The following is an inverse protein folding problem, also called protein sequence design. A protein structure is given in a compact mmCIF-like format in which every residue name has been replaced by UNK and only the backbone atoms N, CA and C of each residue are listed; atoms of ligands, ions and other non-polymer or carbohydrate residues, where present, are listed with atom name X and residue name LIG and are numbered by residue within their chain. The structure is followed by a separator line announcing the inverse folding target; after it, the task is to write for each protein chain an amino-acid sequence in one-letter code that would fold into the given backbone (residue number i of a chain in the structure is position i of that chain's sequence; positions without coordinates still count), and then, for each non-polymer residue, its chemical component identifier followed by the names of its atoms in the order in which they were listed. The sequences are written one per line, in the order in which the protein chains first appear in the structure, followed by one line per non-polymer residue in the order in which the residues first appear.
data_IF_466493141651
#
_entry.id   IF_466493141651
#
_cell.length_a   1.000
_cell.length_b   1.000
_cell.length_c   1.000
_cell.angle_alpha   90.00
_cell.angle_beta   90.00
_cell.angle_gamma   90.00
#
_symmetry.space_group_name_H-M   'P 1'
#
loop_
_entity.id
_entity.type
_entity.pdbx_description
1 polymer ?
#
# COMPACT_ATOMS: atom_id res chain seq x y z
N UNK A 1 23.19 -16.54 -24.07
CA UNK A 1 22.20 -15.69 -25.37
C UNK A 1 20.97 -15.07 -24.85
N UNK A 2 21.12 -14.84 -23.26
CA UNK A 2 20.31 -13.38 -22.23
C UNK A 2 20.24 -12.60 -22.54
N UNK A 3 21.17 -11.95 -23.01
CA UNK A 3 21.61 -10.48 -22.69
C UNK A 3 21.18 -9.55 -23.54
N UNK A 4 20.60 -9.97 -25.19
CA UNK A 4 20.32 -8.88 -25.98
C UNK A 4 18.43 -8.79 -26.46
N UNK A 5 18.21 -9.34 -25.77
CA UNK A 5 16.24 -9.47 -25.78
C UNK A 5 16.06 -8.59 -24.51
N UNK A 6 16.59 -8.53 -23.40
CA UNK A 6 16.58 -7.83 -22.40
C UNK A 6 16.47 -6.25 -22.73
N UNK A 7 17.62 -5.60 -23.65
CA UNK A 7 17.78 -4.49 -23.61
C UNK A 7 16.31 -4.03 -24.62
N UNK A 8 16.25 -4.20 -25.65
CA UNK A 8 14.98 -3.76 -25.89
C UNK A 8 13.24 -3.97 -25.94
N UNK A 9 13.01 -4.89 -24.69
CA UNK A 9 11.90 -4.66 -24.07
C UNK A 9 11.82 -3.42 -22.59
N UNK A 10 13.65 -3.46 -21.91
CA UNK A 10 13.36 -2.42 -21.28
C UNK A 10 12.93 -0.93 -21.61
N UNK A 11 13.36 -0.97 -22.71
CA UNK A 11 13.14 0.54 -23.05
C UNK A 11 11.68 1.10 -23.22
N UNK A 12 10.93 -0.30 -24.21
CA UNK A 12 9.36 -0.39 -24.09
C UNK A 12 9.11 -0.41 -23.00
N UNK A 13 8.85 -1.22 -21.99
CA UNK A 13 8.70 -1.10 -20.21
C UNK A 13 8.62 0.47 -19.77
N UNK A 14 10.34 1.07 -19.98
CA UNK A 14 10.22 2.25 -19.19
C UNK A 14 9.42 3.14 -20.27
N UNK A 15 9.09 3.28 -21.43
CA UNK A 15 8.70 4.19 -21.63
C UNK A 15 6.70 3.89 -21.33
N UNK A 16 6.74 2.91 -21.11
CA UNK A 16 5.20 2.67 -20.94
C UNK A 16 4.92 2.97 -19.52
N UNK A 17 5.95 2.60 -18.57
CA UNK A 17 6.11 3.36 -17.18
C UNK A 17 6.39 5.27 -17.37
N UNK A 18 6.81 5.08 -17.68
CA UNK A 18 7.45 6.96 -18.48
C UNK A 18 5.62 7.60 -18.92
N UNK A 19 5.21 7.02 -19.94
CA UNK A 19 3.79 7.56 -20.12
C UNK A 19 2.67 7.09 -19.30
N UNK A 20 2.96 6.22 -18.62
CA UNK A 20 1.36 6.26 -17.53
C UNK A 20 1.84 7.25 -16.50
N UNK A 21 2.98 7.80 -16.04
CA UNK A 21 3.73 8.96 -15.21
C UNK A 21 3.35 9.89 -15.14
N UNK A 22 3.19 10.24 -16.74
CA UNK A 22 3.05 11.46 -17.60
C UNK A 22 1.67 11.62 -17.61
N UNK A 23 0.92 10.68 -18.28
CA UNK A 23 -0.48 10.19 -17.44
C UNK A 23 -1.22 10.93 -16.42
N UNK A 24 -0.62 10.23 -15.67
CA UNK A 24 -1.07 10.50 -14.06
C UNK A 24 -0.86 12.15 -13.77
N UNK A 25 0.49 12.74 -14.06
CA UNK A 25 0.69 14.19 -13.80
C UNK A 25 -0.13 15.34 -14.58
N UNK A 26 -0.31 14.55 -15.75
CA UNK A 26 -1.43 15.36 -16.50
C UNK A 26 -2.85 15.20 -15.83
N UNK A 27 -3.36 13.81 -15.72
CA UNK A 27 -4.57 13.81 -14.74
C UNK A 27 -4.62 15.02 -13.40
N UNK A 28 -3.20 14.66 -12.92
CA UNK A 28 -3.31 15.48 -11.40
C UNK A 28 -3.19 16.90 -11.52
N UNK A 29 -2.83 17.45 -12.85
CA UNK A 29 -3.01 18.74 -13.12
C UNK A 29 -4.57 19.49 -13.54
N UNK A 30 -4.94 18.55 -14.39
CA UNK A 30 -6.77 18.83 -14.30
C UNK A 30 -7.44 19.00 -13.21
N UNK A 31 -6.99 17.52 -12.45
CA UNK A 31 -7.66 17.81 -10.74
C UNK A 31 -7.50 19.44 -9.79
N UNK A 32 -6.27 19.78 -9.94
CA UNK A 32 -5.66 20.99 -9.49
C UNK A 32 -6.42 21.75 -10.06
N UNK A 33 -7.04 21.92 -10.90
CA UNK A 33 -8.20 23.29 -11.57
C UNK A 33 -9.63 23.44 -10.67
N UNK A 34 -9.72 22.04 -9.79
CA UNK A 34 -11.08 21.92 -9.39
C UNK A 34 -10.83 22.30 -7.97
N UNK A 35 -10.14 21.56 -7.22
CA UNK A 35 -9.36 21.65 -5.80
C UNK A 35 -7.91 21.40 -5.51
N UNK A 36 -7.55 22.04 -4.79
CA UNK A 36 -5.84 21.85 -4.52
C UNK A 36 -5.47 20.31 -3.51
N UNK A 37 -6.64 20.21 -2.88
CA UNK A 37 -6.17 19.08 -1.76
C UNK A 37 -6.64 17.47 -2.45
N UNK A 38 -7.42 17.47 -3.35
CA UNK A 38 -7.68 16.44 -4.10
C UNK A 38 -6.77 15.64 -4.94
N UNK A 39 -5.78 17.14 -5.76
CA UNK A 39 -4.68 16.65 -6.35
C UNK A 39 -3.80 16.01 -5.68
N UNK A 40 -3.72 16.79 -4.36
CA UNK A 40 -2.41 15.85 -3.57
C UNK A 40 -3.02 14.38 -2.96
N UNK A 41 -4.06 13.71 -2.90
CA UNK A 41 -4.32 12.90 -2.34
C UNK A 41 -3.83 11.75 -3.74
N UNK A 42 -4.34 12.45 -4.99
CA UNK A 42 -4.00 11.38 -6.05
C UNK A 42 -2.55 11.00 -6.31
N UNK A 43 -1.68 11.95 -6.02
CA UNK A 43 -0.48 11.97 -6.55
C UNK A 43 0.31 10.99 -5.11
N UNK A 44 -0.11 11.20 -3.97
CA UNK A 44 0.34 10.11 -3.22
C UNK A 44 -0.14 8.49 -3.23
N UNK A 45 -1.44 8.79 -3.64
CA UNK A 45 -1.95 7.45 -4.06
C UNK A 45 -0.90 6.47 -5.24
N UNK A 46 -1.11 7.23 -6.28
CA UNK A 46 -0.43 7.17 -7.25
C UNK A 46 1.34 6.95 -6.59
N UNK A 47 2.26 7.40 -6.05
CA UNK A 47 3.38 7.07 -5.65
C UNK A 47 3.05 6.09 -4.72
N UNK A 48 2.36 6.28 -3.36
CA UNK A 48 1.98 4.73 -2.83
C UNK A 48 2.00 3.44 -3.60
N UNK A 49 1.25 3.38 -4.18
CA UNK A 49 1.14 2.32 -5.60
C UNK A 49 2.21 1.74 -6.22
N UNK A 50 2.85 3.01 -6.94
CA UNK A 50 4.18 2.44 -7.21
C UNK A 50 5.37 1.68 -6.59
N UNK A 51 5.34 2.11 -5.49
CA UNK A 51 6.46 1.78 -4.00
C UNK A 51 5.83 0.41 -3.88
N UNK A 52 4.29 0.43 -3.50
CA UNK A 52 3.66 -1.75 -3.16
C UNK A 52 4.65 -2.31 -4.34
N UNK A 53 4.73 -2.42 -5.31
CA UNK A 53 4.81 -2.56 -6.38
C UNK A 53 5.96 -3.02 -6.47
N UNK A 54 7.11 -1.81 -5.91
CA UNK A 54 8.58 -2.18 -6.06
C UNK A 54 8.98 -3.18 -5.10
N UNK A 55 8.57 -2.90 -4.04
CA UNK A 55 8.69 -3.45 -2.76
C UNK A 55 8.42 -4.95 -2.13
N UNK A 56 7.42 -5.50 -3.04
CA UNK A 56 6.66 -6.67 -3.35
C UNK A 56 6.32 -7.12 -1.66
N UNK A 57 5.52 -6.23 -0.58
CA UNK A 57 5.30 -6.24 0.48
C UNK A 57 4.13 -7.47 0.72
N UNK A 58 4.45 -8.35 1.42
CA UNK A 58 3.38 -9.31 2.12
C UNK A 58 4.21 -9.68 3.15
N UNK A 59 2.89 -9.62 4.54
CA UNK A 59 3.05 -9.95 6.03
C UNK A 59 2.92 -11.00 6.13
N UNK A 60 1.93 -11.78 5.05
CA UNK A 60 2.25 -13.43 5.46
C UNK A 60 3.56 -14.30 5.19
N UNK A 61 3.73 -13.86 4.53
CA UNK A 61 5.37 -14.33 3.70
C UNK A 61 6.50 -13.86 5.04
N UNK A 62 6.21 -12.66 5.18
CA UNK A 62 7.15 -11.84 6.24
C UNK A 62 7.41 -12.74 7.24
N UNK A 63 6.18 -12.98 8.04
CA UNK A 63 5.86 -14.06 9.29
C UNK A 63 6.14 -15.13 8.96
N UNK A 64 6.34 -15.92 7.98
CA UNK A 64 6.59 -17.11 7.60
C UNK A 64 7.75 -16.95 7.75
N UNK A 65 8.60 -16.69 6.72
CA UNK A 65 10.43 -16.23 6.51
C UNK A 65 10.98 -16.13 8.08
N UNK A 66 10.63 -14.85 9.21
CA UNK A 66 11.06 -14.69 10.24
C UNK A 66 11.12 -15.99 10.91
N UNK A 67 10.06 -16.80 10.97
CA UNK A 67 9.85 -18.43 11.73
C UNK A 67 10.51 -19.66 10.84
N UNK A 68 11.14 -19.34 9.44
CA UNK A 68 11.28 -20.20 9.22
C UNK A 68 12.97 -19.91 8.95
N UNK A 69 13.21 -18.89 8.43
CA UNK A 69 15.01 -18.94 7.91
C UNK A 69 15.07 -17.62 8.95
N UNK A 70 14.57 -17.61 9.80
CA UNK A 70 15.51 -16.45 10.29
C UNK A 70 16.21 -15.06 10.01
N UNK A 71 15.51 -14.84 8.99
CA UNK A 71 15.71 -13.50 7.59
C UNK A 71 14.91 -12.30 7.89
N UNK A 72 15.00 -11.57 8.82
CA UNK A 72 13.94 -10.59 9.51
C UNK A 72 14.19 -9.16 7.92
N UNK A 73 14.94 -9.31 6.68
CA UNK A 73 15.25 -7.77 5.84
C UNK A 73 13.42 -7.56 5.02
N UNK A 74 12.90 -8.37 5.11
CA UNK A 74 11.10 -8.30 4.56
C UNK A 74 10.30 -7.19 5.88
N UNK A 75 10.26 -8.07 6.70
CA UNK A 75 9.60 -7.70 8.21
C UNK A 75 10.30 -6.42 8.14
N UNK A 76 11.65 -6.16 8.67
CA UNK A 76 12.42 -4.52 8.80
C UNK A 76 11.83 -3.79 8.02
N UNK A 77 11.84 -3.97 6.77
CA UNK A 77 10.70 -3.29 5.86
C UNK A 77 9.66 -2.76 6.08
N UNK A 78 8.65 -3.55 6.30
CA UNK A 78 7.37 -3.46 7.09
C UNK A 78 7.32 -2.60 7.79
N UNK A 79 8.14 -2.57 8.91
CA UNK A 79 8.26 -2.13 10.30
C UNK A 79 8.22 -0.49 10.13
N UNK A 80 9.26 -0.43 9.27
CA UNK A 80 9.74 1.20 8.94
C UNK A 80 8.18 1.90 8.32
N UNK A 81 7.91 0.95 7.46
CA UNK A 81 6.92 1.50 6.80
C UNK A 81 5.23 1.54 7.57
N UNK A 82 5.43 0.80 8.38
CA UNK A 82 4.19 0.74 9.39
C UNK A 82 4.48 2.27 10.50
N UNK A 83 5.81 2.62 10.95
CA UNK A 83 6.56 3.71 11.64
C UNK A 83 6.49 4.98 11.00
N UNK A 84 6.26 5.14 9.52
CA UNK A 84 6.48 6.41 8.85
C UNK A 84 4.94 6.73 8.94
N UNK A 85 3.91 5.74 8.08
CA UNK A 85 2.87 5.82 8.37
C UNK A 85 1.90 6.11 9.08
N UNK A 86 2.04 6.06 10.78
CA UNK A 86 1.52 6.32 11.76
C UNK A 86 1.57 7.04 12.24
N UNK A 87 3.58 7.90 11.90
CA UNK A 87 3.96 9.59 12.12
C UNK A 87 3.44 10.21 11.49
N UNK A 88 3.09 9.76 9.99
CA UNK A 88 2.56 10.59 8.83
C UNK A 88 0.62 10.75 9.78
N UNK A 89 0.23 9.76 9.72
CA UNK A 89 -0.97 10.11 10.03
C UNK A 89 -1.51 10.89 11.35
N UNK A 90 -0.25 10.83 12.46
CA UNK A 90 -0.27 11.45 13.69
C UNK A 90 -0.52 13.27 13.10
N UNK A 91 0.68 13.48 12.38
CA UNK A 91 1.07 14.92 11.96
C UNK A 91 -0.17 15.65 10.74
N UNK A 92 -0.99 14.79 10.05
CA UNK A 92 -2.13 14.61 9.13
C UNK A 92 -3.00 15.60 10.26
N UNK A 93 -3.65 14.76 11.29
CA UNK A 93 -4.64 14.85 12.43
C UNK A 93 -4.34 15.82 13.62
N UNK A 94 -2.96 16.36 14.12
CA UNK A 94 -2.50 17.52 14.27
C UNK A 94 -2.93 18.70 13.77
N UNK A 95 -2.39 18.65 12.09
CA UNK A 95 -2.55 19.73 10.90
C UNK A 95 -4.61 19.66 11.10
N UNK A 96 -5.27 18.57 10.87
CA UNK A 96 -7.05 18.99 11.09
C UNK A 96 -7.62 19.20 12.66
N UNK A 97 -6.52 18.81 13.60
CA UNK A 97 -6.77 18.94 15.04
C UNK A 97 -5.77 19.84 15.66
N UNK A 98 -5.84 20.95 16.01
CA UNK A 98 -4.76 21.79 16.75
C UNK A 98 -4.71 21.34 18.63
N UNK A 99 -5.99 21.16 18.92
CA UNK A 99 -6.19 20.91 20.12
C UNK A 99 -7.32 19.83 20.92
N UNK A 100 -6.23 18.31 20.47
CA UNK A 100 -7.71 17.45 20.94
C UNK A 100 -7.68 17.47 22.49
N UNK A 101 -8.77 17.83 22.86
CA UNK A 101 -9.44 17.75 24.43
C UNK A 101 -9.95 16.47 24.17
N UNK A 102 -9.43 15.72 25.42
CA UNK A 102 -9.73 14.35 26.06
C UNK A 102 -11.27 13.98 25.65
N UNK A 103 -11.70 13.56 25.04
CA UNK A 103 -13.45 13.36 24.25
C UNK A 103 -13.90 14.14 23.28
N UNK A 104 -12.88 15.04 22.47
CA UNK A 104 -13.96 15.38 21.48
C UNK A 104 -13.27 14.43 20.07
N UNK A 105 -13.46 13.71 19.98
CA UNK A 105 -12.86 13.46 18.59
C UNK A 105 -13.75 13.79 17.33
N UNK A 106 -13.28 14.22 16.23
CA UNK A 106 -14.02 15.07 15.47
C UNK A 106 -14.98 14.09 15.20
N UNK A 107 -16.58 14.11 14.72
CA UNK A 107 -17.42 13.97 14.39
C UNK A 107 -16.83 12.75 12.95
N UNK A 108 -15.52 12.77 12.12
CA UNK A 108 -15.39 12.12 10.93
C UNK A 108 -14.44 11.10 11.73
N UNK A 109 -13.71 11.17 13.07
CA UNK A 109 -13.03 10.07 13.68
C UNK A 109 -13.70 9.00 14.11
N UNK A 110 -14.06 7.70 13.06
CA UNK A 110 -14.33 6.38 13.25
C UNK A 110 -13.23 5.80 13.98
N UNK A 111 -13.47 6.24 15.41
CA UNK A 111 -12.49 5.25 15.86
C UNK A 111 -13.62 3.97 16.32
N UNK A 112 -13.57 2.86 15.47
CA UNK A 112 -13.84 1.40 15.60
C UNK A 112 -14.10 1.20 17.08
N UNK A 113 -14.84 1.25 18.25
CA UNK A 113 -14.67 0.48 19.87
C UNK A 113 -13.59 -0.53 19.47
N UNK A 114 -12.77 -0.37 20.23
CA UNK A 114 -12.08 -1.32 20.65
C UNK A 114 -12.41 -2.42 21.69
N UNK A 115 -13.21 -3.48 20.98
CA UNK A 115 -14.20 -4.66 21.63
C UNK A 115 -13.82 -5.74 21.34
N UNK A 116 -15.04 -7.08 21.39
CA UNK A 116 -15.01 -8.69 21.33
C UNK A 116 -14.98 -8.71 19.22
N UNK A 117 -15.59 -7.13 18.67
CA UNK A 117 -15.08 -7.24 17.28
C UNK A 117 -13.85 -7.59 16.88
N UNK A 118 -12.65 -6.43 17.63
CA UNK A 118 -11.94 -6.72 16.85
C UNK A 118 -10.86 -8.25 16.49
N UNK A 119 -11.28 -8.58 17.75
CA UNK A 119 -10.62 -9.78 18.01
C UNK A 119 -10.83 -11.37 17.24
N UNK A 120 -12.77 -10.96 17.21
CA UNK A 120 -13.16 -12.14 15.82
C UNK A 120 -12.69 -11.71 14.80
N UNK A 121 -12.85 -10.29 14.13
CA UNK A 121 -11.89 -10.05 12.68
C UNK A 121 -11.01 -10.31 12.60
N UNK A 122 -9.83 -9.54 13.58
CA UNK A 122 -8.46 -10.88 13.10
C UNK A 122 -8.29 -12.11 13.28
N UNK A 123 -8.87 -12.69 13.89
CA UNK A 123 -9.02 -14.53 13.68
C UNK A 123 -9.46 -14.69 12.76
N UNK A 124 -10.63 -14.05 12.47
CA UNK A 124 -10.98 -14.39 10.67
C UNK A 124 -10.00 -14.07 9.56
N UNK A 125 -9.76 -13.09 10.01
CA UNK A 125 -8.52 -12.26 8.89
C UNK A 125 -7.51 -12.96 8.68
N UNK A 126 -7.01 -13.34 9.51
CA UNK A 126 -5.84 -14.32 10.07
C UNK A 126 -6.15 -15.99 9.02
N UNK A 127 -7.29 -16.47 9.43
CA UNK A 127 -7.60 -17.75 8.74
C UNK A 127 -7.67 -17.59 7.29
N UNK A 128 -8.20 -16.68 6.67
CA UNK A 128 -8.61 -15.86 5.80
C UNK A 128 -7.48 -15.82 5.16
N UNK A 129 -6.21 -15.00 5.48
CA UNK A 129 -4.87 -15.28 4.50
C UNK A 129 -4.02 -16.27 4.41
N UNK A 130 -4.43 -17.53 5.62
CA UNK A 130 -3.77 -18.54 5.21
C UNK A 130 -4.55 -19.61 4.01
N UNK A 131 -5.63 -19.28 3.92
CA UNK A 131 -6.90 -20.16 3.16
C UNK A 131 -6.23 -19.79 2.02
N UNK A 132 -6.44 -18.35 1.39
CA UNK A 132 -5.63 -17.99 0.86
C UNK A 132 -4.14 -18.00 -0.12
N UNK A 133 -3.75 -18.31 1.08
CA UNK A 133 -2.09 -18.24 0.70
C UNK A 133 -1.34 -17.75 -0.05
N UNK A 134 -2.18 -16.27 0.30
CA UNK A 134 -1.38 -15.11 0.27
C UNK A 134 -2.19 -13.72 1.00
N UNK A 135 -1.81 -12.48 0.98
CA UNK A 135 -1.96 -11.48 1.45
C UNK A 135 -2.69 -10.53 0.54
N UNK A 136 -3.37 -9.77 1.30
CA UNK A 136 -3.99 -8.37 0.29
C UNK A 136 -3.03 -7.69 -0.69
N UNK A 137 -1.99 -7.43 -0.23
CA UNK A 137 -0.95 -6.30 -0.90
C UNK A 137 -0.24 -7.17 -1.69
N UNK A 138 0.03 -8.44 -1.61
CA UNK A 138 0.26 -9.62 -2.50
C UNK A 138 -0.92 -9.58 -3.77
N UNK A 139 -1.91 -9.99 -3.49
CA UNK A 139 -2.72 -10.49 -4.42
C UNK A 139 -2.72 -9.09 -5.54
N UNK A 140 -3.45 -7.71 -4.60
CA UNK A 140 -3.38 -6.62 -5.80
C UNK A 140 -2.28 -6.56 -6.54
N UNK A 141 -0.92 -5.97 -6.02
CA UNK A 141 0.37 -6.10 -7.58
C UNK A 141 0.32 -7.71 -8.62
N UNK A 142 -0.05 -8.66 -8.12
CA UNK A 142 0.17 -9.54 -8.96
C UNK A 142 -1.02 -9.69 -10.19
N UNK A 143 -2.42 -9.46 -9.83
CA UNK A 143 -3.27 -8.52 -10.41
C UNK A 143 -2.65 -7.69 -11.47
N UNK A 144 -2.40 -6.59 -10.64
CA UNK A 144 -1.65 -5.60 -11.85
C UNK A 144 -0.64 -5.54 -12.07
N UNK A 145 0.34 -7.18 -12.26
CA UNK A 145 1.12 -8.14 -13.21
C UNK A 145 0.68 -8.45 -14.04
N UNK A 146 -0.30 -8.63 -14.45
CA UNK A 146 -1.91 -9.81 -14.92
C UNK A 146 -1.74 -11.43 -15.27
N UNK A 147 -1.22 -11.63 -13.51
CA UNK A 147 -1.30 -12.83 -13.32
C UNK A 147 -3.21 -13.16 -12.95
N UNK A 148 -3.57 -13.65 -13.49
CA UNK A 148 -4.79 -14.10 -13.82
C UNK A 148 -5.08 -15.22 -12.66
N UNK A 149 -4.15 -16.49 -11.87
CA UNK A 149 -4.85 -17.17 -11.06
C UNK A 149 -4.91 -16.26 -9.63
N UNK A 150 -4.67 -14.99 -9.80
CA UNK A 150 -4.73 -14.11 -8.65
C UNK A 150 -6.31 -13.31 -8.51
N UNK A 151 -6.64 -13.48 -9.61
CA UNK A 151 -8.10 -12.84 -9.08
C UNK A 151 -9.00 -13.78 -8.91
N UNK A 152 -8.95 -14.77 -8.39
CA UNK A 152 -9.79 -16.22 -7.58
C UNK A 152 -9.39 -16.12 -6.35
N UNK A 153 -8.08 -15.65 -5.81
CA UNK A 153 -7.88 -15.79 -4.21
C UNK A 153 -8.27 -14.50 -3.68
#
# INVERSE_FOLDING_TARGET
MVNSLNKSKNSRQLIIGIFLVILGLMFSFYVSSINTSDAAIWLVACALGFTLQKSRFCFASSFRDLFLFGSGQNMKGILIALAVSSIGFIGILNWILPNPLPGEFPSSAHVLPVGLSTIVAGIVFGVGMVVSGGCISGTIYRIAEGYVASIIT
#
